data_IF_747731988807
#
_entry.id   IF_747731988807
#
_cell.length_a   1.000
_cell.length_b   1.000
_cell.length_c   1.000
_cell.angle_alpha   90.00
_cell.angle_beta   90.00
_cell.angle_gamma   90.00
#
_symmetry.space_group_name_H-M   'P 1'
#
loop_
_entity.id
_entity.type
_entity.pdbx_description
1 polymer ?
#
# COMPACT_ATOMS: atom_id res chain seq x y z
N UNK A 1 -35.04 -8.21 67.63
CA UNK A 1 -34.14 -8.51 66.88
C UNK A 1 -34.11 -8.24 65.23
N UNK A 2 -34.57 -7.56 64.62
CA UNK A 2 -34.02 -7.60 63.16
C UNK A 2 -33.24 -6.55 62.89
N UNK A 3 -32.71 -6.72 61.59
CA UNK A 3 -31.73 -5.72 60.57
C UNK A 3 -30.59 -5.19 61.10
N UNK A 4 -29.39 -6.34 61.11
CA UNK A 4 -27.81 -5.66 61.27
C UNK A 4 -27.48 -6.48 59.49
N UNK A 5 -28.34 -7.23 58.80
CA UNK A 5 -27.72 -7.98 57.54
C UNK A 5 -27.95 -7.42 56.30
N UNK A 6 -29.10 -6.51 56.22
CA UNK A 6 -29.38 -5.59 55.14
C UNK A 6 -28.34 -4.73 54.74
N UNK A 7 -27.64 -4.01 55.81
CA UNK A 7 -26.95 -3.05 55.42
C UNK A 7 -25.21 -3.37 55.01
N UNK A 8 -25.14 -4.51 55.37
CA UNK A 8 -23.80 -5.43 54.82
C UNK A 8 -23.74 -5.51 53.50
N UNK A 9 -24.53 -6.03 52.81
CA UNK A 9 -25.36 -6.62 51.60
C UNK A 9 -25.53 -5.19 50.57
N UNK A 10 -25.67 -4.24 50.82
CA UNK A 10 -26.46 -3.25 50.33
C UNK A 10 -24.68 -2.35 49.81
N UNK A 11 -23.38 -2.53 50.87
CA UNK A 11 -22.41 -2.21 51.03
C UNK A 11 -21.56 -2.82 49.74
N UNK A 12 -21.39 -3.71 49.94
CA UNK A 12 -20.52 -4.78 48.46
C UNK A 12 -21.09 -4.71 47.59
N UNK A 13 -22.69 -5.11 47.38
CA UNK A 13 -22.85 -4.03 45.73
C UNK A 13 -22.03 -2.90 45.13
N UNK A 14 -22.60 -2.25 46.23
CA UNK A 14 -22.29 -0.60 45.97
C UNK A 14 -20.55 -0.45 45.47
N UNK A 15 -19.86 -1.11 46.47
CA UNK A 15 -18.26 -1.21 46.11
C UNK A 15 -18.09 -2.21 44.76
N UNK A 16 -18.76 -3.34 44.15
CA UNK A 16 -18.60 -4.14 43.15
C UNK A 16 -19.20 -2.99 41.88
N UNK A 17 -20.17 -2.40 41.93
CA UNK A 17 -20.71 -1.54 41.00
C UNK A 17 -19.86 -0.36 41.02
N UNK A 18 -19.32 0.39 41.52
CA UNK A 18 -18.28 1.00 41.38
C UNK A 18 -16.91 0.33 40.57
N UNK A 19 -16.26 -0.54 40.87
CA UNK A 19 -14.85 -1.33 40.60
C UNK A 19 -15.56 -1.61 39.05
N UNK A 20 -16.72 -2.17 38.80
CA UNK A 20 -17.24 -2.42 37.60
C UNK A 20 -17.33 -1.28 36.18
N UNK A 21 -18.02 -0.06 37.01
CA UNK A 21 -17.87 1.35 36.30
C UNK A 21 -16.62 1.69 35.82
N UNK A 22 -15.55 1.58 36.74
CA UNK A 22 -14.16 2.03 36.75
C UNK A 22 -13.20 1.21 35.62
N UNK A 23 -13.97 -0.09 35.15
CA UNK A 23 -12.62 -0.45 34.27
C UNK A 23 -13.54 -0.89 32.85
N UNK A 24 -14.92 -0.31 32.53
CA UNK A 24 -15.47 0.25 30.71
C UNK A 24 -14.57 1.24 30.19
N UNK A 25 -14.07 2.17 31.17
CA UNK A 25 -13.80 3.54 31.22
C UNK A 25 -11.82 4.08 30.70
N UNK A 26 -11.25 2.37 30.65
CA UNK A 26 -9.80 2.41 29.82
C UNK A 26 -10.17 2.00 28.56
N UNK A 27 -11.15 2.59 27.67
CA UNK A 27 -10.58 2.48 26.30
C UNK A 27 -9.06 3.19 25.92
N UNK A 28 -8.12 2.18 25.26
CA UNK A 28 -7.10 3.01 25.10
C UNK A 28 -7.23 3.96 23.89
N UNK A 29 -6.92 5.01 23.90
CA UNK A 29 -7.23 6.14 22.91
C UNK A 29 -5.57 5.80 22.63
N UNK A 30 -5.94 5.27 21.51
CA UNK A 30 -4.97 4.60 20.19
C UNK A 30 -4.13 5.91 20.11
N UNK A 31 -3.44 6.30 20.68
CA UNK A 31 -2.61 7.63 20.88
C UNK A 31 -1.43 7.33 18.87
N UNK A 32 -2.28 8.21 17.80
CA UNK A 32 -1.57 8.33 16.45
C UNK A 32 -0.23 8.72 17.12
N UNK A 33 0.51 7.86 17.41
CA UNK A 33 1.88 8.39 17.29
C UNK A 33 2.72 9.19 15.93
N UNK A 34 2.06 10.44 16.23
CA UNK A 34 2.38 11.46 15.29
C UNK A 34 4.29 11.29 15.63
N UNK A 35 4.40 10.87 14.51
CA UNK A 35 5.70 10.22 14.20
C UNK A 35 6.81 12.00 14.22
N UNK A 36 7.51 12.30 15.05
CA UNK A 36 8.14 13.55 15.07
C UNK A 36 9.52 13.78 13.71
N UNK A 37 9.11 13.60 12.60
CA UNK A 37 9.49 13.56 11.46
C UNK A 37 9.42 14.85 11.14
N UNK A 38 10.46 15.47 11.29
CA UNK A 38 10.77 17.00 10.35
C UNK A 38 11.29 16.69 9.40
N UNK A 39 10.57 17.44 7.95
CA UNK A 39 11.27 17.14 6.22
C UNK A 39 12.57 18.39 6.44
N UNK A 40 13.42 17.88 5.85
CA UNK A 40 14.26 18.80 5.41
C UNK A 40 13.77 19.62 4.62
N UNK A 41 14.33 20.86 5.16
CA UNK A 41 13.80 22.39 3.78
C UNK A 41 15.06 22.70 3.11
N UNK A 42 14.61 23.03 2.14
CA UNK A 42 15.97 24.37 1.45
C UNK A 42 16.11 25.37 2.08
N UNK A 43 17.15 26.25 1.69
CA UNK A 43 17.70 27.30 1.94
C UNK A 43 16.72 28.07 1.65
N UNK A 44 15.40 28.06 0.65
CA UNK A 44 14.22 28.74 0.30
C UNK A 44 13.17 28.77 0.98
N UNK A 45 13.27 27.50 1.70
CA UNK A 45 12.15 26.94 2.79
C UNK A 45 11.17 26.17 2.37
N UNK A 46 11.67 25.43 0.48
CA UNK A 46 10.51 24.41 0.39
C UNK A 46 11.26 22.85 0.72
N UNK A 47 10.14 22.04 1.34
CA UNK A 47 10.36 20.82 1.18
C UNK A 47 11.97 20.31 0.65
N UNK A 48 12.76 19.64 1.32
CA UNK A 48 14.18 18.89 0.83
C UNK A 48 13.50 17.68 -0.17
N UNK A 49 13.65 17.34 -1.52
CA UNK A 49 13.29 16.38 -1.95
C UNK A 49 14.38 16.02 -2.73
N UNK A 50 16.00 16.46 -2.18
CA UNK A 50 17.34 15.80 -2.98
C UNK A 50 17.49 14.41 -2.38
N UNK A 51 17.95 13.80 -3.36
CA UNK A 51 18.32 12.61 -2.94
C UNK A 51 18.22 11.24 -3.93
N UNK A 52 18.25 9.76 -3.82
CA UNK A 52 18.31 8.95 -4.49
C UNK A 52 16.86 8.30 -4.52
N UNK A 53 16.32 8.53 -5.91
CA UNK A 53 14.95 7.56 -5.16
C UNK A 53 14.77 6.38 -6.06
N UNK A 54 14.54 5.23 -5.58
CA UNK A 54 14.34 4.04 -6.17
C UNK A 54 12.59 3.89 -5.95
N UNK A 55 12.19 2.82 -6.90
CA UNK A 55 10.60 2.14 -6.74
C UNK A 55 11.03 0.73 -6.42
N UNK A 56 12.02 0.10 -6.09
CA UNK A 56 12.70 -1.35 -6.63
C UNK A 56 11.79 -1.80 -4.51
N UNK A 57 10.89 -2.32 -5.26
CA UNK A 57 10.29 -3.02 -3.96
C UNK A 57 9.60 -4.55 -4.46
N UNK A 58 9.26 -5.16 -3.99
CA UNK A 58 8.50 -6.52 -3.22
C UNK A 58 6.66 -5.81 -3.16
N UNK A 59 6.59 -4.90 -2.45
CA UNK A 59 5.82 -4.62 -1.87
C UNK A 59 4.83 -4.41 -2.76
N UNK A 60 3.64 -5.03 -2.67
CA UNK A 60 2.54 -4.67 -3.72
C UNK A 60 1.76 -3.66 -3.76
N UNK A 61 1.42 -3.05 -5.07
CA UNK A 61 1.28 -1.76 -5.09
C UNK A 61 -0.32 -1.70 -4.49
N UNK A 62 -1.19 -2.40 -4.19
CA UNK A 62 -2.47 -2.79 -4.27
C UNK A 62 -2.33 -4.22 -3.02
N UNK A 63 -3.61 -3.44 -1.57
CA UNK A 63 -3.46 -4.39 -0.50
C UNK A 63 -3.94 -6.25 -1.38
N UNK A 64 -3.10 -7.00 -1.34
CA UNK A 64 -3.86 -8.16 -1.76
C UNK A 64 -4.72 -8.90 -0.46
N UNK A 65 -6.17 -9.30 -1.53
CA UNK A 65 -7.33 -9.80 -0.74
C UNK A 65 -7.70 -10.32 0.76
N UNK A 66 -6.32 -11.36 0.98
CA UNK A 66 -6.29 -11.77 2.26
C UNK A 66 -6.03 -11.18 3.23
N UNK A 67 -5.02 -10.02 3.47
CA UNK A 67 -4.45 -9.38 4.01
C UNK A 67 -5.64 -7.80 4.40
N UNK A 68 -6.84 -8.12 3.56
CA UNK A 68 -7.48 -6.85 3.78
C UNK A 68 -7.97 -6.31 5.39
N UNK A 69 -8.02 -5.51 5.39
CA UNK A 69 -8.05 -4.43 6.71
C UNK A 69 -6.49 -4.60 7.56
N UNK A 70 -5.62 -5.46 7.00
CA UNK A 70 -4.36 -5.60 7.80
C UNK A 70 -3.69 -4.43 6.92
N UNK A 71 -3.26 -3.50 7.54
CA UNK A 71 -2.12 -2.60 6.77
C UNK A 71 -0.87 -3.06 7.10
N UNK A 72 -0.54 -3.65 8.39
CA UNK A 72 0.88 -3.59 8.57
C UNK A 72 1.11 -5.32 8.87
N UNK A 73 1.73 -6.16 8.45
CA UNK A 73 2.08 -7.47 8.76
C UNK A 73 3.51 -7.19 10.18
N UNK A 74 3.67 -8.32 10.45
CA UNK A 74 4.70 -8.29 11.81
C UNK A 74 5.84 -8.53 11.04
N UNK A 75 7.48 -8.23 11.72
CA UNK A 75 8.58 -8.56 10.91
C UNK A 75 8.37 -10.09 10.75
N UNK A 76 7.69 -10.83 10.92
CA UNK A 76 7.76 -12.50 10.93
C UNK A 76 7.14 -12.41 9.90
N UNK A 77 5.93 -12.22 9.96
CA UNK A 77 5.29 -12.51 8.80
C UNK A 77 5.92 -11.65 7.38
N UNK A 78 6.59 -10.51 7.49
CA UNK A 78 7.41 -9.91 6.27
C UNK A 78 8.55 -10.66 6.00
N UNK A 79 9.34 -11.21 7.11
CA UNK A 79 10.47 -11.98 5.96
C UNK A 79 9.60 -13.19 5.74
N UNK A 80 8.56 -14.13 6.02
CA UNK A 80 8.44 -15.13 5.41
C UNK A 80 7.52 -15.01 4.56
N UNK A 81 7.12 -13.70 3.91
CA UNK A 81 6.52 -13.27 2.70
C UNK A 81 7.12 -12.79 1.32
N UNK A 82 8.24 -11.82 2.11
CA UNK A 82 9.19 -11.64 1.18
C UNK A 82 10.24 -12.56 0.54
N UNK A 83 10.09 -12.61 -0.89
CA UNK A 83 10.40 -13.28 -1.79
C UNK A 83 11.79 -13.41 -1.96
N UNK A 84 12.72 -14.61 -1.41
CA UNK A 84 14.07 -14.65 -0.97
C UNK A 84 15.06 -13.98 -2.46
N UNK A 85 14.10 -14.01 -3.67
CA UNK A 85 14.97 -13.58 -5.00
C UNK A 85 14.93 -11.80 -4.75
N UNK A 86 14.06 -11.22 -4.11
CA UNK A 86 14.09 -10.09 -3.80
C UNK A 86 13.17 -9.08 -4.99
N UNK A 87 13.21 -10.16 -5.79
CA UNK A 87 12.09 -9.65 -7.07
C UNK A 87 10.67 -9.98 -6.75
N UNK A 88 9.76 -8.62 -7.28
CA UNK A 88 8.47 -8.68 -7.15
C UNK A 88 7.84 -9.68 -7.82
N UNK A 89 6.79 -10.98 -7.41
CA UNK A 89 6.75 -11.66 -8.25
C UNK A 89 5.00 -11.40 -8.64
N UNK A 90 4.60 -10.30 -8.39
CA UNK A 90 3.43 -9.51 -9.43
C UNK A 90 3.17 -10.33 -10.38
N UNK A 91 2.77 -11.15 -11.38
CA UNK A 91 2.69 -10.78 -12.96
C UNK A 91 3.61 -11.26 -13.70
N UNK A 92 5.00 -11.75 -13.19
CA UNK A 92 5.96 -12.48 -14.05
C UNK A 92 5.53 -13.00 -14.79
N UNK A 93 4.80 -13.64 -15.09
CA UNK A 93 3.95 -14.71 -16.29
C UNK A 93 3.14 -14.37 -17.39
N UNK A 94 2.80 -13.40 -16.63
CA UNK A 94 1.51 -12.72 -17.59
C UNK A 94 1.93 -11.60 -18.56
N UNK A 95 3.15 -10.95 -18.32
CA UNK A 95 4.11 -9.94 -19.00
C UNK A 95 4.75 -10.48 -19.67
N UNK A 96 5.09 -11.77 -19.93
CA UNK A 96 6.47 -12.31 -20.44
C UNK A 96 6.43 -13.67 -20.81
N UNK A 97 5.20 -14.21 -21.34
CA UNK A 97 4.82 -15.51 -22.13
C UNK A 97 5.92 -16.01 -23.20
N UNK A 98 6.62 -15.54 -23.54
CA UNK A 98 8.05 -16.04 -24.11
C UNK A 98 9.17 -16.24 -22.88
N UNK A 99 9.23 -16.18 -21.86
CA UNK A 99 10.36 -16.28 -20.47
C UNK A 99 10.41 -14.97 -19.82
N UNK A 100 10.85 -15.21 -18.57
CA UNK A 100 11.17 -13.74 -18.11
C UNK A 100 12.52 -13.61 -18.56
N UNK A 101 12.85 -12.11 -18.23
CA UNK A 101 14.36 -11.98 -18.88
C UNK A 101 15.08 -12.34 -17.82
N UNK A 102 16.92 -12.27 -17.67
CA UNK A 102 17.23 -13.17 -16.62
C UNK A 102 17.39 -12.25 -15.70
N UNK A 103 17.26 -12.72 -14.51
CA UNK A 103 17.19 -12.56 -12.94
C UNK A 103 17.83 -11.23 -12.82
N UNK A 104 19.09 -10.68 -13.34
CA UNK A 104 19.79 -9.96 -12.62
C UNK A 104 19.92 -8.52 -13.36
N UNK A 105 18.98 -8.56 -14.44
CA UNK A 105 18.89 -7.81 -15.11
C UNK A 105 17.37 -7.20 -14.29
N UNK A 106 16.99 -7.97 -13.38
CA UNK A 106 15.31 -6.93 -12.87
C UNK A 106 15.79 -6.74 -11.53
N UNK A 107 14.76 -5.84 -11.19
CA UNK A 107 14.76 -4.65 -9.88
C UNK A 107 14.91 -5.80 -8.83
N UNK A 108 15.40 -5.50 -7.88
CA UNK A 108 15.54 -6.65 -6.52
C UNK A 108 15.40 -5.39 -5.44
N UNK A 109 14.11 -5.79 -4.45
CA UNK A 109 13.62 -4.69 -3.44
C UNK A 109 13.48 -5.49 -2.55
N UNK A 110 12.40 -4.85 -1.05
CA UNK A 110 12.12 -5.68 0.00
C UNK A 110 10.71 -5.66 -0.23
N UNK A 111 10.25 -6.09 0.83
CA UNK A 111 8.93 -6.06 1.48
C UNK A 111 8.88 -5.15 2.47
N UNK A 112 7.84 -4.19 2.53
CA UNK A 112 7.94 -3.48 3.67
C UNK A 112 6.79 -3.82 4.80
N UNK A 113 6.92 -3.53 6.15
CA UNK A 113 5.87 -4.45 6.73
C UNK A 113 4.52 -3.51 6.47
N UNK A 114 4.41 -2.41 5.16
CA UNK A 114 3.16 -2.51 5.09
C UNK A 114 2.34 -3.26 3.89
N UNK A 115 1.15 -3.77 3.96
CA UNK A 115 0.76 -5.15 3.03
C UNK A 115 0.31 -4.33 1.38
N UNK A 116 0.31 -2.51 1.53
CA UNK A 116 0.40 -2.44 0.05
C UNK A 116 1.34 -0.61 0.03
N UNK A 117 1.10 -0.18 -0.99
CA UNK A 117 2.00 1.08 -1.70
C UNK A 117 0.91 1.83 -0.83
N UNK A 118 -0.65 1.70 -1.51
CA UNK A 118 -1.29 2.72 -1.67
C UNK A 118 -1.87 2.47 0.26
N UNK A 119 -1.85 3.47 0.54
CA UNK A 119 -2.10 4.02 1.53
C UNK A 119 -3.76 4.80 2.27
N UNK A 120 -4.10 5.50 1.33
CA UNK A 120 -5.18 6.29 1.12
C UNK A 120 -5.87 5.84 -0.25
N UNK A 121 -7.06 4.79 -0.37
CA UNK A 121 -8.15 4.71 0.36
C UNK A 121 -7.22 3.58 1.65
N UNK A 122 -7.84 3.42 2.65
CA UNK A 122 -7.41 2.66 3.69
C UNK A 122 -7.54 1.48 3.54
N UNK A 123 -8.09 0.95 2.77
CA UNK A 123 -8.58 -0.33 2.04
C UNK A 123 -7.10 -0.54 1.52
N UNK A 124 -6.40 0.07 1.14
CA UNK A 124 -5.11 0.20 0.50
C UNK A 124 -5.03 -0.09 -1.31
N UNK A 125 -6.41 -0.14 -1.86
CA UNK A 125 -6.75 -0.14 -3.34
C UNK A 125 -6.82 0.57 -3.88
N UNK A 126 -6.57 0.80 -5.24
CA UNK A 126 -6.94 2.00 -6.16
C UNK A 126 -8.47 1.81 -6.45
N UNK A 127 -9.06 3.17 -6.28
CA UNK A 127 -10.70 3.55 -6.22
C UNK A 127 -10.96 2.62 -8.02
N UNK A 128 -12.20 2.71 -7.88
CA UNK A 128 -12.91 1.53 -8.54
C UNK A 128 -12.75 2.71 -10.22
N UNK A 129 -12.63 2.81 -11.25
CA UNK A 129 -12.22 3.55 -12.46
C UNK A 129 -13.94 4.42 -12.73
N UNK A 130 -13.94 5.35 -13.20
CA UNK A 130 -15.42 5.75 -13.35
C UNK A 130 -15.46 5.05 -14.88
N UNK A 131 -16.74 5.12 -15.17
CA UNK A 131 -17.33 4.98 -16.67
C UNK A 131 -16.91 5.61 -17.79
N UNK A 132 -16.73 7.18 -17.41
CA UNK A 132 -15.67 7.91 -18.79
C UNK A 132 -14.40 7.49 -19.04
N UNK A 133 -13.90 6.90 -17.67
CA UNK A 133 -12.41 7.17 -17.46
C UNK A 133 -12.18 5.46 -18.23
N UNK A 134 -12.86 4.65 -17.92
CA UNK A 134 -12.81 3.51 -18.66
C UNK A 134 -12.65 3.28 -20.37
N UNK A 135 -13.62 3.80 -20.41
CA UNK A 135 -14.13 4.46 -21.77
C UNK A 135 -12.65 5.02 -22.45
N UNK A 136 -12.31 6.03 -21.71
CA UNK A 136 -10.69 6.80 -22.10
C UNK A 136 -9.51 5.95 -22.12
N UNK A 137 -9.46 4.90 -21.18
CA UNK A 137 -7.98 4.06 -21.57
C UNK A 137 -8.60 3.22 -22.48
N UNK A 138 -9.58 2.40 -22.73
CA UNK A 138 -9.59 1.91 -23.91
C UNK A 138 -9.38 2.13 -25.37
N UNK A 139 -9.56 3.38 -25.68
CA UNK A 139 -8.92 3.98 -26.45
C UNK A 139 -7.98 4.78 -26.66
N UNK A 140 -7.06 5.27 -25.98
CA UNK A 140 -5.75 5.45 -26.00
C UNK A 140 -5.17 4.39 -26.98
N UNK A 141 -4.57 5.30 -28.05
CA UNK A 141 -3.47 4.31 -28.58
C UNK A 141 -2.12 3.55 -27.91
N UNK A 142 -2.30 2.35 -27.96
CA UNK A 142 -0.89 1.53 -27.81
C UNK A 142 -0.98 0.51 -28.27
N UNK A 143 0.71 -0.22 -28.74
CA UNK A 143 1.25 -0.83 -29.07
C UNK A 143 0.45 -2.47 -28.86
N UNK A 144 0.01 -2.67 -27.92
CA UNK A 144 -0.33 -3.61 -26.86
C UNK A 144 -1.96 -4.04 -27.24
N UNK A 145 -2.57 -3.56 -28.28
CA UNK A 145 -4.14 -4.11 -28.31
C UNK A 145 -3.79 -4.86 -29.85
N UNK A 146 -4.37 -5.90 -29.64
CA UNK A 146 -4.51 -6.76 -30.74
C UNK A 146 -5.23 -6.71 -32.50
N UNK A 147 -5.99 -5.60 -31.92
CA UNK A 147 -7.41 -5.23 -33.11
C UNK A 147 -6.39 -4.00 -34.04
N UNK A 148 -5.66 -3.22 -33.31
CA UNK A 148 -5.16 -1.79 -33.54
C UNK A 148 -4.42 -2.39 -35.53
N UNK A 149 -4.77 -1.29 -35.99
CA UNK A 149 -4.00 -1.06 -37.41
C UNK A 149 -3.31 0.48 -37.40
N UNK A 150 -1.98 0.12 -37.40
CA UNK A 150 -1.10 1.27 -37.51
C UNK A 150 -0.92 1.76 -38.67
N UNK A 151 -1.57 3.04 -39.05
CA UNK A 151 -0.96 4.18 -40.35
C UNK A 151 -0.28 5.35 -40.14
N UNK A 152 -0.17 5.96 -38.23
CA UNK A 152 0.82 6.73 -38.10
C UNK A 152 1.65 6.82 -36.56
N UNK A 153 2.75 7.13 -36.34
CA UNK A 153 3.64 7.49 -34.95
C UNK A 153 2.25 8.06 -34.33
N UNK A 154 1.11 8.35 -34.64
CA UNK A 154 0.04 8.77 -33.41
C UNK A 154 -0.52 7.54 -32.85
N UNK A 155 -0.76 6.39 -34.27
CA UNK A 155 -1.16 5.34 -32.83
C UNK A 155 -0.96 4.44 -32.21
N UNK A 156 0.35 5.31 -31.62
CA UNK A 156 1.43 4.71 -30.68
C UNK A 156 1.59 5.38 -29.51
N UNK A 157 1.11 5.38 -28.18
CA UNK A 157 1.13 6.12 -26.73
C UNK A 157 2.98 6.97 -26.67
N UNK A 158 3.19 7.38 -25.84
CA UNK A 158 4.28 8.21 -25.58
C UNK A 158 5.25 7.12 -25.30
N UNK A 159 4.92 6.22 -24.55
CA UNK A 159 6.12 4.96 -24.21
C UNK A 159 6.47 4.13 -25.33
N UNK A 160 5.70 3.74 -26.45
CA UNK A 160 5.79 2.97 -27.73
C UNK A 160 6.36 4.41 -28.61
N UNK A 161 6.74 5.80 -28.47
CA UNK A 161 7.67 6.36 -29.13
C UNK A 161 9.06 6.80 -28.52
N UNK A 162 9.42 5.98 -27.19
CA UNK A 162 10.13 6.40 -26.45
C UNK A 162 10.24 8.08 -26.41
N UNK A 163 8.98 8.46 -26.24
CA UNK A 163 9.00 9.86 -25.35
C UNK A 163 8.94 9.60 -23.94
N UNK A 164 8.38 8.70 -23.23
CA UNK A 164 8.06 8.49 -21.06
C UNK A 164 7.26 7.73 -21.41
N UNK A 165 7.30 6.99 -20.13
CA UNK A 165 6.25 6.64 -19.67
C UNK A 165 5.78 7.04 -19.02
N UNK A 166 5.63 8.42 -18.71
CA UNK A 166 4.27 9.13 -18.48
C UNK A 166 4.82 9.24 -16.67
N UNK A 167 3.66 10.01 -16.16
CA UNK A 167 3.27 10.06 -14.79
C UNK A 167 1.41 9.66 -14.94
N UNK A 168 1.41 9.11 -13.86
CA UNK A 168 2.49 8.15 -12.69
C UNK A 168 3.34 6.70 -13.21
N UNK A 169 3.23 6.11 -14.30
CA UNK A 169 3.62 5.07 -14.81
C UNK A 169 5.78 5.22 -14.93
N UNK A 170 6.14 6.23 -14.59
CA UNK A 170 7.65 5.96 -14.48
C UNK A 170 7.92 6.22 -12.71
N UNK A 171 6.94 6.55 -11.68
CA UNK A 171 6.93 6.18 -10.47
C UNK A 171 6.78 4.89 -9.74
N UNK A 172 5.44 4.25 -10.70
CA UNK A 172 5.01 3.16 -10.35
C UNK A 172 5.90 1.88 -9.81
N UNK A 173 5.81 1.30 -8.94
CA UNK A 173 6.54 -0.11 -8.70
C UNK A 173 6.42 -1.03 -10.01
N UNK A 174 7.77 -1.62 -10.67
CA UNK A 174 7.61 -2.43 -11.78
C UNK A 174 9.35 -3.23 -11.28
N UNK A 175 9.45 -4.22 -12.78
CA UNK A 175 9.98 -5.47 -12.58
C UNK A 175 11.75 -5.25 -12.83
N UNK A 176 11.57 -3.92 -14.12
CA UNK A 176 12.04 -4.01 -15.01
C UNK A 176 12.77 -2.55 -15.14
N UNK A 177 14.12 -1.93 -15.21
CA UNK A 177 14.47 -0.99 -15.66
C UNK A 177 13.79 0.92 -14.30
N UNK A 178 13.41 0.46 -13.12
CA UNK A 178 13.18 1.18 -12.60
C UNK A 178 13.71 1.72 -10.95
N UNK A 179 15.54 1.88 -11.43
CA UNK A 179 16.33 2.63 -10.56
C UNK A 179 16.60 3.48 -11.11
#
# INVERSE_FOLDING_TARGET
MLSAAGARSARIIAVSLTLLLGLLAAAPAAVAQESQYTAPRTPWGAPDLNGVWSNATTTPLQRPAELAGQAFLTEEERILRNPESGVSTEERSAFMPTGAYNDFWLEQGELNLRTSLVIDPPNGRLPALTGPEMQRQRVLPNSFSPTQVFDSWLDFNAYDRCITRGMPGAMMPGFYNHN
#
